data_IF_957701616729
#
_entry.id   IF_957701616729
#
_cell.length_a   1.000
_cell.length_b   1.000
_cell.length_c   1.000
_cell.angle_alpha   90.00
_cell.angle_beta   90.00
_cell.angle_gamma   90.00
#
_symmetry.space_group_name_H-M   'P 1'
#
loop_
_entity.id
_entity.type
_entity.pdbx_description
1 polymer ?
#
# COMPACT_ATOMS: atom_id res chain seq x y z
N UNK A 1 23.09 -39.01 59.01
CA UNK A 1 22.80 -39.30 57.80
C UNK A 1 22.03 -39.92 57.08
N UNK A 2 20.87 -39.73 56.42
CA UNK A 2 19.90 -40.53 55.89
C UNK A 2 20.99 -40.56 54.03
N UNK A 3 21.27 -42.35 53.45
CA UNK A 3 21.70 -42.11 52.58
C UNK A 3 21.14 -42.63 51.61
N UNK A 4 20.53 -41.49 49.97
CA UNK A 4 19.43 -41.81 49.33
C UNK A 4 19.80 -42.90 48.47
N UNK A 5 19.44 -44.19 48.29
CA UNK A 5 19.39 -45.10 47.28
C UNK A 5 18.96 -45.02 46.21
N UNK A 6 19.34 -45.13 45.48
CA UNK A 6 18.67 -44.73 43.15
C UNK A 6 18.41 -45.88 42.93
N UNK A 7 17.38 -46.32 42.14
CA UNK A 7 16.89 -47.38 41.22
C UNK A 7 16.52 -46.57 40.11
N UNK A 8 17.37 -47.22 38.98
CA UNK A 8 17.48 -46.51 37.93
C UNK A 8 16.94 -47.75 36.57
N UNK A 9 15.78 -47.65 36.12
CA UNK A 9 15.06 -48.01 34.98
C UNK A 9 15.55 -47.71 33.94
N UNK A 10 16.14 -48.68 32.72
CA UNK A 10 16.00 -47.62 30.77
C UNK A 10 15.59 -48.80 30.07
N UNK A 11 15.01 -48.08 29.45
CA UNK A 11 14.65 -48.79 28.08
C UNK A 11 14.81 -48.00 26.46
N UNK A 12 14.65 -49.22 25.72
CA UNK A 12 14.87 -48.87 24.36
C UNK A 12 13.69 -49.19 23.40
N UNK A 13 12.93 -48.19 22.78
CA UNK A 13 11.98 -48.45 22.29
C UNK A 13 12.37 -48.43 20.52
N UNK A 14 11.34 -48.71 20.17
CA UNK A 14 11.39 -48.91 18.91
C UNK A 14 10.16 -47.71 18.21
N UNK A 15 10.62 -46.56 17.48
CA UNK A 15 9.52 -45.60 17.10
C UNK A 15 8.93 -45.99 15.56
N UNK A 16 8.03 -46.38 15.44
CA UNK A 16 7.36 -46.63 13.71
C UNK A 16 6.04 -45.96 13.24
N UNK A 17 6.12 -44.90 13.16
CA UNK A 17 4.81 -43.69 13.39
C UNK A 17 4.47 -43.17 12.40
N UNK A 18 3.54 -43.00 11.52
CA UNK A 18 3.42 -41.99 10.19
C UNK A 18 2.88 -40.78 11.49
N UNK A 19 2.87 -39.94 10.66
CA UNK A 19 2.06 -38.26 10.57
C UNK A 19 1.71 -37.53 9.74
N UNK A 20 0.83 -36.63 9.85
CA UNK A 20 0.42 -35.45 8.96
C UNK A 20 0.41 -33.97 9.93
N UNK A 21 0.48 -33.03 9.38
CA UNK A 21 -0.08 -31.69 9.87
C UNK A 21 -0.29 -31.03 8.82
N UNK A 22 -1.34 -29.90 8.86
CA UNK A 22 -1.58 -28.78 8.08
C UNK A 22 -0.86 -27.36 8.38
N UNK A 23 -0.24 -27.27 7.35
CA UNK A 23 0.79 -25.68 7.53
C UNK A 23 -0.18 -24.62 6.89
N UNK A 24 0.29 -23.44 6.88
CA UNK A 24 -0.84 -22.54 6.79
C UNK A 24 0.24 -20.99 6.78
N UNK A 25 0.75 -20.32 5.68
CA UNK A 25 1.21 -18.61 6.06
C UNK A 25 0.39 -18.02 5.33
N UNK A 26 0.18 -17.18 5.91
CA UNK A 26 -0.37 -15.47 5.56
C UNK A 26 0.19 -14.31 5.28
N UNK A 27 0.40 -14.06 4.15
CA UNK A 27 0.73 -12.54 4.02
C UNK A 27 -0.43 -11.44 3.18
N UNK A 28 0.24 -10.26 3.69
CA UNK A 28 -0.92 -9.13 3.51
C UNK A 28 0.27 -7.92 2.39
N UNK A 29 -0.72 -7.15 1.93
CA UNK A 29 -0.18 -6.31 0.55
C UNK A 29 -1.05 -5.28 1.11
N UNK A 30 -0.07 -4.29 1.07
CA UNK A 30 -0.54 -2.67 0.97
C UNK A 30 -0.69 -2.16 -0.23
N UNK A 31 -1.70 -1.25 -1.18
CA UNK A 31 -1.47 -0.56 -2.17
C UNK A 31 -2.42 1.00 -2.24
N UNK A 32 -2.14 1.27 -3.25
CA UNK A 32 -2.93 2.43 -3.67
C UNK A 32 -4.04 2.50 -4.60
N UNK A 33 -5.26 2.71 -4.68
CA UNK A 33 -6.11 2.65 -6.00
C UNK A 33 -6.52 4.18 -6.17
N UNK A 34 -6.27 4.86 -7.18
CA UNK A 34 -6.31 6.39 -7.74
C UNK A 34 -7.53 6.05 -8.92
N UNK A 35 -8.56 6.95 -8.19
CA UNK A 35 -9.49 7.15 -9.53
C UNK A 35 -9.46 9.01 -10.24
N UNK A 36 -9.20 8.88 -11.40
CA UNK A 36 -8.73 10.20 -11.95
C UNK A 36 -10.20 10.66 -13.00
N UNK A 37 -10.57 11.95 -12.97
CA UNK A 37 -11.66 12.60 -13.85
C UNK A 37 -10.63 13.86 -14.76
N UNK A 38 -11.09 13.63 -15.43
CA UNK A 38 -10.67 14.80 -16.59
C UNK A 38 -11.33 15.11 -17.70
N UNK A 39 -11.42 16.75 -17.96
CA UNK A 39 -11.88 17.68 -18.73
C UNK A 39 -10.98 18.21 -19.71
N UNK A 40 -11.20 18.36 -21.18
CA UNK A 40 -10.34 19.25 -21.95
C UNK A 40 -11.18 20.01 -22.54
N UNK A 41 -10.87 21.12 -22.55
CA UNK A 41 -11.47 22.22 -22.99
C UNK A 41 -10.49 23.52 -24.67
N UNK A 42 -10.67 23.31 -25.48
CA UNK A 42 -9.72 23.90 -26.73
C UNK A 42 -10.01 25.62 -26.13
N UNK A 43 -9.03 26.33 -26.76
CA UNK A 43 -9.25 27.90 -26.83
C UNK A 43 -9.06 28.73 -27.75
N UNK A 44 -8.32 28.16 -28.53
CA UNK A 44 -8.30 28.43 -29.87
C UNK A 44 -9.28 28.89 -30.72
N UNK A 45 -10.77 28.04 -30.60
CA UNK A 45 -11.71 28.68 -31.21
C UNK A 45 -12.26 29.55 -30.38
N UNK A 46 -11.94 30.24 -29.21
CA UNK A 46 -12.25 31.46 -28.99
C UNK A 46 -11.36 32.11 -28.25
N UNK A 47 -10.10 32.09 -28.26
CA UNK A 47 -9.27 33.43 -27.75
C UNK A 47 -8.59 33.43 -28.85
N UNK A 48 -7.67 34.78 -29.10
CA UNK A 48 -7.35 34.77 -30.73
C UNK A 48 -6.00 35.10 -30.16
N UNK A 49 -4.90 34.56 -31.32
CA UNK A 49 -3.54 33.93 -31.12
C UNK A 49 -2.87 35.26 -30.27
N UNK A 50 -3.56 36.73 -30.83
CA UNK A 50 -2.18 37.78 -29.98
C UNK A 50 -2.66 37.50 -28.35
N UNK A 51 -3.89 36.87 -27.94
CA UNK A 51 -4.10 37.10 -26.91
C UNK A 51 -3.52 35.76 -26.04
N UNK A 52 -3.98 34.16 -26.74
CA UNK A 52 -2.40 33.43 -26.47
C UNK A 52 -1.56 33.70 -26.33
N UNK A 53 -0.31 34.47 -26.60
CA UNK A 53 0.60 34.80 -26.57
C UNK A 53 1.17 35.58 -25.28
N UNK A 54 0.28 36.60 -25.32
CA UNK A 54 0.10 37.15 -23.92
C UNK A 54 -0.17 36.32 -22.76
N UNK A 55 -1.33 35.28 -22.96
CA UNK A 55 -1.74 34.55 -21.93
C UNK A 55 -0.43 33.50 -21.06
N UNK A 56 0.61 32.94 -21.95
CA UNK A 56 1.47 32.10 -22.05
C UNK A 56 3.09 32.90 -20.96
N UNK A 57 3.05 34.29 -21.51
CA UNK A 57 3.83 35.11 -20.96
C UNK A 57 3.16 35.15 -19.30
N UNK A 58 1.75 36.05 -19.35
CA UNK A 58 1.20 36.27 -17.90
C UNK A 58 1.18 34.81 -16.81
N UNK A 59 0.97 33.60 -17.94
CA UNK A 59 1.32 32.14 -16.85
C UNK A 59 2.53 32.07 -16.29
N UNK A 60 3.72 32.42 -17.05
CA UNK A 60 5.05 31.72 -16.72
C UNK A 60 5.20 33.16 -15.52
N UNK A 61 4.41 34.50 -15.02
CA UNK A 61 4.70 35.22 -14.08
C UNK A 61 3.58 34.94 -13.43
N UNK A 62 2.54 34.07 -13.24
CA UNK A 62 1.79 34.04 -12.37
C UNK A 62 2.45 32.90 -11.44
N UNK A 63 1.81 33.58 -9.88
CA UNK A 63 1.64 32.49 -8.67
C UNK A 63 1.26 31.74 -9.19
N UNK A 64 1.70 30.75 -8.13
CA UNK A 64 1.14 29.27 -7.95
C UNK A 64 0.73 28.45 -9.30
N UNK A 65 1.38 29.18 -10.52
CA UNK A 65 1.62 28.31 -11.72
C UNK A 65 3.16 28.02 -12.26
N UNK A 66 3.16 26.58 -12.27
CA UNK A 66 4.49 26.05 -12.89
C UNK A 66 4.53 25.47 -14.03
N UNK A 67 5.72 25.84 -15.01
CA UNK A 67 5.89 25.74 -16.20
C UNK A 67 6.47 24.13 -16.25
N UNK A 68 6.12 23.01 -17.00
CA UNK A 68 6.41 21.72 -17.23
C UNK A 68 6.61 21.40 -18.87
N UNK A 69 7.47 21.74 -19.10
CA UNK A 69 7.78 21.91 -20.47
C UNK A 69 7.17 22.78 -21.40
N UNK A 70 6.53 22.34 -22.34
CA UNK A 70 5.30 23.10 -23.13
C UNK A 70 4.04 23.76 -22.34
N UNK A 71 3.92 23.09 -21.08
CA UNK A 71 2.87 23.23 -20.24
C UNK A 71 2.94 24.16 -19.03
N UNK A 72 1.68 24.94 -18.69
CA UNK A 72 1.35 25.20 -17.42
C UNK A 72 0.55 24.77 -16.48
N UNK A 73 1.08 24.40 -15.67
CA UNK A 73 0.35 23.94 -14.35
C UNK A 73 0.09 24.28 -13.02
N UNK A 74 -1.04 24.06 -12.58
CA UNK A 74 -1.32 24.79 -11.01
C UNK A 74 -1.98 23.36 -10.20
N UNK A 75 -1.56 23.22 -9.49
CA UNK A 75 -2.07 22.23 -8.31
C UNK A 75 -3.50 22.75 -7.25
N UNK A 76 -4.46 22.29 -7.47
CA UNK A 76 -5.69 22.33 -6.29
C UNK A 76 -5.97 21.44 -5.63
N UNK A 77 -6.81 21.57 -4.97
CA UNK A 77 -7.31 20.59 -3.50
C UNK A 77 -8.40 19.92 -4.45
N UNK A 78 -7.57 18.66 -4.34
CA UNK A 78 -8.27 17.20 -4.95
C UNK A 78 -8.05 17.18 -6.43
N UNK A 79 -6.74 17.99 -6.58
CA UNK A 79 -6.81 18.10 -8.43
C UNK A 79 -5.36 19.30 -8.92
N UNK A 80 -6.15 18.79 -10.06
CA UNK A 80 -4.79 20.56 -10.65
C UNK A 80 -5.54 20.76 -12.09
N UNK A 81 -4.87 21.64 -12.33
CA UNK A 81 -5.25 22.39 -14.43
C UNK A 81 -3.89 22.83 -14.93
N UNK A 82 -4.08 22.23 -16.26
CA UNK A 82 -3.02 22.35 -16.86
C UNK A 82 -3.27 23.60 -17.96
N UNK A 83 -2.40 24.24 -18.32
CA UNK A 83 -2.76 24.71 -19.46
C UNK A 83 -1.50 24.07 -20.63
N UNK A 84 -1.97 23.43 -21.92
CA UNK A 84 -1.27 23.27 -23.12
C UNK A 84 -1.20 24.16 -24.07
N UNK A 85 0.44 25.01 -24.05
CA UNK A 85 0.54 26.09 -25.16
C UNK A 85 0.85 25.54 -26.22
N UNK A 86 1.28 24.09 -26.73
CA UNK A 86 1.20 24.01 -28.31
C UNK A 86 -0.50 22.94 -28.66
N UNK A 87 -1.16 23.11 -28.28
CA UNK A 87 -2.15 22.61 -28.23
C UNK A 87 -3.78 23.99 -28.49
N UNK A 88 -3.12 25.04 -27.30
CA UNK A 88 -4.30 26.01 -26.60
C UNK A 88 -5.38 24.91 -25.85
N UNK A 89 -4.90 23.87 -25.48
CA UNK A 89 -5.83 23.12 -24.84
C UNK A 89 -6.07 23.69 -23.31
N UNK A 90 -7.21 23.74 -22.74
CA UNK A 90 -7.49 24.03 -21.21
C UNK A 90 -7.38 22.20 -20.55
N UNK A 91 -6.66 21.62 -19.48
CA UNK A 91 -7.05 20.35 -18.87
C UNK A 91 -7.27 21.00 -17.55
N UNK A 92 -8.50 20.04 -16.60
CA UNK A 92 -9.03 20.25 -15.91
C UNK A 92 -8.90 18.68 -15.37
N UNK A 93 -8.33 18.38 -14.21
CA UNK A 93 -8.18 16.97 -13.65
C UNK A 93 -8.38 17.23 -11.96
N UNK A 94 -9.62 15.96 -11.59
CA UNK A 94 -9.41 15.45 -10.71
C UNK A 94 -9.04 14.27 -9.76
N UNK A 95 -8.47 14.47 -8.60
CA UNK A 95 -7.69 12.94 -8.55
C UNK A 95 -8.19 12.70 -7.44
N UNK A 96 -8.59 11.14 -7.00
CA UNK A 96 -9.19 10.50 -5.53
C UNK A 96 -8.51 9.56 -5.50
N UNK A 97 -7.82 9.85 -4.10
CA UNK A 97 -6.87 8.47 -4.23
C UNK A 97 -7.37 7.74 -2.46
N UNK A 98 -7.01 6.19 -2.52
CA UNK A 98 -7.71 5.74 -1.15
C UNK A 98 -6.22 4.34 -1.17
N UNK A 99 -5.96 4.28 0.06
CA UNK A 99 -5.25 3.07 0.54
C UNK A 99 -5.78 1.59 0.41
N UNK A 100 -5.40 0.99 -0.48
CA UNK A 100 -6.64 -0.25 -0.51
C UNK A 100 -5.07 -1.75 0.22
N UNK A 101 -5.86 -3.22 0.88
CA UNK A 101 -5.03 -4.05 1.47
C UNK A 101 -5.55 -4.93 1.31
N UNK A 102 -5.43 -6.02 0.84
CA UNK A 102 -5.47 -7.79 0.41
C UNK A 102 -4.41 -8.88 1.33
N UNK A 103 -5.27 -10.05 1.39
CA UNK A 103 -4.77 -10.86 2.02
C UNK A 103 -4.67 -12.09 0.94
N UNK A 104 -3.08 -12.91 1.45
CA UNK A 104 -3.27 -14.16 0.08
C UNK A 104 -3.18 -15.32 1.48
N UNK A 105 -3.76 -16.05 1.55
CA UNK A 105 -3.36 -17.61 2.32
C UNK A 105 -3.44 -18.94 1.90
N UNK A 106 -1.60 -19.28 1.68
CA UNK A 106 -1.09 -20.59 1.44
C UNK A 106 -1.44 -21.90 2.59
N UNK A 107 -2.01 -23.11 1.94
CA UNK A 107 -2.63 -24.14 2.62
C UNK A 107 -1.45 -25.73 2.58
N UNK A 108 -1.10 -26.21 2.87
CA UNK A 108 -0.37 -27.42 2.53
C UNK A 108 -0.51 -28.58 3.46
N UNK A 109 -0.90 -29.41 3.45
CA UNK A 109 -0.50 -30.83 4.27
C UNK A 109 0.54 -31.85 4.09
N UNK A 110 1.36 -31.70 4.82
CA UNK A 110 2.75 -31.98 5.30
C UNK A 110 2.34 -33.36 6.04
N UNK A 111 3.35 -34.34 5.74
CA UNK A 111 3.52 -35.92 6.15
C UNK A 111 4.61 -36.62 6.40
N UNK A 112 4.97 -37.71 7.25
CA UNK A 112 6.57 -38.19 7.01
C UNK A 112 6.07 -39.42 8.32
N UNK A 113 7.09 -40.13 8.38
CA UNK A 113 7.14 -41.53 8.77
C UNK A 113 8.63 -41.16 9.80
N UNK A 114 8.13 -41.32 10.97
CA UNK A 114 9.42 -41.76 12.33
C UNK A 114 9.67 -43.01 12.39
N UNK A 115 10.73 -43.46 11.84
CA UNK A 115 11.68 -44.92 11.69
C UNK A 115 13.00 -44.65 12.60
N UNK A 116 12.94 -45.30 14.07
CA UNK A 116 13.79 -44.59 14.68
C UNK A 116 13.69 -44.86 16.02
N UNK A 117 14.93 -44.88 17.34
CA UNK A 117 14.50 -45.79 17.99
C UNK A 117 15.01 -44.50 19.47
N UNK A 118 13.99 -44.89 20.50
CA UNK A 118 14.17 -43.43 21.93
C UNK A 118 15.08 -44.69 22.63
N UNK A 119 15.68 -44.10 23.37
CA UNK A 119 16.35 -44.64 24.88
C UNK A 119 16.18 -43.37 25.75
N UNK A 120 15.61 -43.79 27.18
CA UNK A 120 15.42 -43.12 28.21
C UNK A 120 15.30 -43.94 29.30
N UNK A 121 15.81 -43.28 30.28
CA UNK A 121 16.18 -43.77 32.04
C UNK A 121 15.13 -43.10 32.64
N UNK A 122 14.76 -43.61 33.45
CA UNK A 122 13.63 -43.36 34.87
C UNK A 122 14.09 -43.14 35.89
N UNK A 123 13.85 -42.40 37.10
CA UNK A 123 15.03 -42.67 38.12
C UNK A 123 13.75 -42.70 39.39
N UNK A 124 13.88 -43.77 40.53
CA UNK A 124 13.41 -43.14 41.88
C UNK A 124 14.13 -43.84 42.74
N UNK A 125 13.79 -43.05 44.00
CA UNK A 125 14.36 -42.60 45.15
C UNK A 125 14.04 -43.05 46.39
N UNK A 126 15.16 -43.93 46.87
CA UNK A 126 14.70 -44.60 48.62
C UNK A 126 15.05 -44.40 49.50
N UNK A 127 14.98 -44.30 50.88
CA UNK A 127 15.84 -44.25 51.98
C UNK A 127 16.01 -45.70 52.89
N UNK A 128 17.20 -46.08 53.20
CA UNK A 128 16.97 -47.46 53.87
C UNK A 128 15.97 -47.29 55.22
N UNK A 129 16.03 -46.08 56.21
CA UNK A 129 15.53 -45.90 57.19
C UNK A 129 14.04 -45.25 57.04
N UNK A 130 13.12 -45.59 55.70
CA UNK A 130 11.71 -45.56 55.39
C UNK A 130 11.61 -44.13 55.43
N UNK A 131 12.10 -43.50 55.38
CA UNK A 131 12.01 -41.43 55.31
C UNK A 131 10.83 -41.54 54.10
N UNK A 132 9.87 -40.66 54.80
CA UNK A 132 8.34 -40.61 54.26
C UNK A 132 7.72 -41.63 53.85
N UNK A 133 7.72 -42.57 54.29
CA UNK A 133 7.17 -43.97 53.92
C UNK A 133 7.80 -44.47 53.02
N UNK A 134 8.68 -44.10 51.80
CA UNK A 134 8.30 -44.67 50.60
C UNK A 134 9.66 -45.71 50.68
N UNK A 135 9.39 -46.78 50.49
CA UNK A 135 9.53 -48.25 49.92
C UNK A 135 10.85 -48.16 48.69
N UNK A 136 11.71 -49.26 48.73
CA UNK A 136 12.25 -49.68 47.28
C UNK A 136 10.98 -50.05 46.40
N UNK A 137 10.22 -50.61 46.46
CA UNK A 137 9.44 -51.12 45.87
C UNK A 137 8.46 -49.72 45.41
N UNK A 138 7.70 -49.02 45.67
CA UNK A 138 7.66 -47.44 45.67
C UNK A 138 8.69 -46.78 44.70
N UNK A 139 10.11 -46.84 45.01
CA UNK A 139 11.21 -45.92 44.63
C UNK A 139 10.98 -46.87 42.74
N UNK A 140 11.11 -48.10 42.68
CA UNK A 140 10.43 -48.85 41.45
C UNK A 140 9.69 -48.58 40.62
N UNK A 141 8.60 -48.16 41.07
CA UNK A 141 7.50 -47.77 40.16
C UNK A 141 7.41 -46.59 40.06
N UNK A 142 8.18 -45.41 40.88
CA UNK A 142 8.11 -44.18 40.25
C UNK A 142 9.58 -44.38 39.14
N UNK A 143 10.17 -45.16 39.56
CA UNK A 143 11.32 -45.30 38.10
C UNK A 143 10.84 -45.76 36.76
N UNK A 144 9.60 -46.51 37.15
CA UNK A 144 8.74 -47.17 35.71
C UNK A 144 8.09 -45.63 35.36
N UNK A 145 7.73 -45.08 36.06
CA UNK A 145 6.56 -44.15 35.39
C UNK A 145 7.43 -42.59 34.93
N UNK A 146 8.94 -42.75 35.47
CA UNK A 146 9.25 -41.72 35.02
C UNK A 146 10.32 -41.94 33.84
N UNK A 147 10.42 -43.70 33.65
CA UNK A 147 11.20 -43.87 32.22
C UNK A 147 9.57 -43.80 30.95
N UNK A 148 8.11 -43.93 31.46
CA UNK A 148 7.21 -44.04 30.48
C UNK A 148 7.08 -42.62 30.25
N UNK A 149 7.11 -41.49 31.30
CA UNK A 149 7.20 -40.28 30.45
C UNK A 149 8.09 -39.87 29.42
N UNK A 150 9.34 -40.32 30.53
CA UNK A 150 10.91 -40.06 29.22
C UNK A 150 11.10 -40.65 28.04
N UNK A 151 10.37 -41.62 28.02
CA UNK A 151 10.09 -42.37 26.24
C UNK A 151 8.85 -41.39 25.87
N UNK A 152 7.62 -41.08 26.48
CA UNK A 152 6.41 -40.00 25.45
C UNK A 152 7.22 -38.95 25.20
N UNK A 153 8.09 -38.37 26.59
CA UNK A 153 8.78 -36.74 25.94
C UNK A 153 9.40 -36.61 24.71
N UNK A 154 10.52 -38.16 24.75
CA UNK A 154 11.28 -38.47 23.89
C UNK A 154 10.37 -38.28 22.60
N UNK A 155 9.42 -38.86 22.19
CA UNK A 155 8.99 -38.97 20.89
C UNK A 155 8.18 -37.93 20.68
N UNK A 156 7.68 -37.37 21.84
CA UNK A 156 7.14 -35.66 21.30
C UNK A 156 7.93 -34.34 20.70
N UNK A 157 9.02 -34.98 21.40
CA UNK A 157 10.29 -34.34 20.83
C UNK A 157 10.10 -34.52 19.53
N UNK A 158 10.69 -35.88 19.44
CA UNK A 158 11.50 -36.20 17.70
C UNK A 158 9.83 -36.32 16.96
N UNK A 159 8.82 -36.39 17.36
CA UNK A 159 7.63 -35.26 16.22
C UNK A 159 8.12 -34.27 15.89
N UNK A 160 7.92 -33.30 16.97
CA UNK A 160 8.05 -31.64 16.73
C UNK A 160 9.23 -31.48 15.61
N UNK A 161 10.36 -31.82 16.22
CA UNK A 161 11.48 -31.70 14.92
C UNK A 161 11.49 -32.40 13.43
N UNK A 162 10.78 -33.53 13.59
CA UNK A 162 10.39 -33.96 12.18
C UNK A 162 9.52 -32.91 11.49
N UNK A 163 8.54 -32.51 12.01
CA UNK A 163 7.69 -31.69 11.52
C UNK A 163 8.10 -30.28 11.42
N UNK A 164 9.20 -29.50 11.88
CA UNK A 164 9.82 -28.28 12.53
C UNK A 164 10.97 -28.31 11.01
N UNK A 165 11.45 -29.46 10.77
CA UNK A 165 12.44 -29.85 9.44
C UNK A 165 11.18 -29.55 8.17
N UNK A 166 10.26 -30.23 8.05
CA UNK A 166 9.58 -30.19 6.99
C UNK A 166 8.19 -29.00 6.92
N UNK A 167 8.39 -28.18 8.04
CA UNK A 167 7.63 -27.08 7.62
C UNK A 167 8.84 -25.70 6.97
N UNK A 168 9.97 -26.02 7.46
CA UNK A 168 11.13 -25.13 6.93
C UNK A 168 11.15 -25.47 5.65
N UNK A 169 11.61 -26.60 5.22
CA UNK A 169 11.60 -27.04 4.04
C UNK A 169 10.72 -26.73 3.10
N UNK A 170 9.60 -26.18 3.35
CA UNK A 170 8.22 -25.52 2.42
C UNK A 170 7.92 -24.11 2.74
N UNK A 171 8.53 -24.00 3.78
CA UNK A 171 8.37 -22.42 4.08
C UNK A 171 8.28 -21.77 3.02
N UNK A 172 9.71 -21.81 2.45
CA UNK A 172 10.05 -20.16 1.13
C UNK A 172 8.74 -20.35 -0.08
N UNK A 173 7.83 -21.99 -0.63
CA UNK A 173 7.42 -21.93 -1.41
C UNK A 173 6.00 -21.85 -0.98
N UNK A 174 5.07 -21.73 0.55
CA UNK A 174 3.78 -21.53 1.42
C UNK A 174 4.34 -19.88 1.18
N UNK A 175 4.97 -19.26 1.57
CA UNK A 175 5.40 -17.93 1.77
C UNK A 175 5.17 -17.31 0.27
N UNK A 176 6.16 -17.79 -1.12
CA UNK A 176 5.73 -17.35 -2.48
C UNK A 176 4.26 -17.79 -2.86
N UNK A 177 3.50 -18.43 -2.19
CA UNK A 177 2.33 -18.84 -2.79
C UNK A 177 1.38 -18.22 -2.29
N UNK A 178 1.74 -17.51 -1.04
CA UNK A 178 1.18 -16.70 -0.36
C UNK A 178 0.93 -15.70 -0.69
N UNK A 179 1.84 -14.95 -1.10
CA UNK A 179 2.43 -13.77 -1.87
C UNK A 179 1.66 -13.62 -3.07
N UNK A 180 2.31 -14.65 -3.84
CA UNK A 180 1.03 -14.48 -4.92
C UNK A 180 -0.22 -14.69 -5.22
N UNK A 181 -0.65 -15.14 -4.48
CA UNK A 181 -2.26 -15.04 -3.54
C UNK A 181 -2.68 -13.33 -3.20
N UNK A 182 -2.16 -12.95 -2.17
CA UNK A 182 -1.83 -11.44 -1.82
C UNK A 182 -1.77 -10.20 -3.33
N UNK A 183 -0.85 -10.73 -3.90
CA UNK A 183 -0.81 -9.64 -4.95
C UNK A 183 -1.63 -9.64 -6.25
N UNK A 184 -2.67 -11.42 -6.76
CA UNK A 184 -3.82 -11.02 -7.25
C UNK A 184 -4.93 -10.69 -6.66
N UNK A 185 -5.01 -10.67 -4.96
CA UNK A 185 -5.91 -10.04 -4.54
C UNK A 185 -5.82 -8.90 -4.32
N UNK A 186 -4.91 -8.48 -4.28
CA UNK A 186 -4.66 -6.79 -4.68
C UNK A 186 -5.18 -6.12 -5.82
N UNK A 187 -4.36 -6.48 -6.57
CA UNK A 187 -4.50 -6.07 -8.11
C UNK A 187 -6.68 -6.54 -8.14
N UNK A 188 -6.77 -7.26 -7.73
CA UNK A 188 -8.49 -7.09 -8.15
C UNK A 188 -9.17 -6.05 -7.15
N UNK A 189 -8.57 -5.86 -6.11
CA UNK A 189 -9.57 -5.05 -5.08
C UNK A 189 -8.75 -3.70 -5.54
N UNK A 190 -7.63 -3.29 -5.61
CA UNK A 190 -7.59 -2.01 -6.63
C UNK A 190 -8.44 -1.56 -7.54
N UNK A 191 -8.24 -2.37 -8.78
CA UNK A 191 -9.26 -1.91 -10.11
C UNK A 191 -10.82 -1.90 -9.84
N UNK A 192 -11.25 -3.03 -9.06
CA UNK A 192 -13.03 -2.56 -8.72
C UNK A 192 -12.77 -1.22 -7.97
N UNK A 193 -11.70 -0.84 -6.79
CA UNK A 193 -12.10 0.57 -6.06
C UNK A 193 -11.43 1.73 -6.92
N UNK A 194 -10.73 1.53 -7.92
CA UNK A 194 -10.09 2.88 -8.63
C UNK A 194 -11.44 3.23 -9.55
N UNK A 195 -12.68 1.90 -10.00
CA UNK A 195 -13.80 2.24 -10.33
C UNK A 195 -14.71 3.55 -9.81
N UNK A 196 -14.88 2.81 -8.51
CA UNK A 196 -15.99 3.75 -7.11
C UNK A 196 -15.32 5.47 -7.21
N UNK A 197 -13.58 5.21 -7.11
CA UNK A 197 -12.78 6.62 -7.22
C UNK A 197 -12.66 7.18 -8.06
N UNK A 198 -12.95 6.48 -9.47
CA UNK A 198 -13.27 7.23 -11.02
C UNK A 198 -14.62 8.20 -10.74
N UNK A 199 -15.82 6.93 -10.13
CA UNK A 199 -16.97 8.22 -10.39
C UNK A 199 -16.97 9.39 -9.12
N UNK A 200 -16.38 8.87 -8.31
CA UNK A 200 -16.41 10.44 -6.98
C UNK A 200 -15.34 11.62 -8.01
N UNK A 201 -14.14 11.07 -8.12
CA UNK A 201 -13.80 12.11 -9.19
C UNK A 201 -14.17 12.63 -10.32
N UNK A 202 -15.18 12.15 -10.75
CA UNK A 202 -16.51 12.63 -11.79
C UNK A 202 -17.03 13.18 -11.22
N UNK A 203 -17.44 13.26 -9.77
CA UNK A 203 -18.24 14.12 -9.20
C UNK A 203 -17.81 15.62 -8.74
N UNK A 204 -16.28 15.38 -8.49
CA UNK A 204 -15.79 16.51 -7.46
C UNK A 204 -15.41 17.48 -8.76
N UNK A 205 -15.12 16.71 -9.95
CA UNK A 205 -14.43 17.93 -10.99
C UNK A 205 -15.16 19.14 -11.81
N UNK A 206 -16.64 18.98 -11.26
CA UNK A 206 -17.12 20.20 -11.54
C UNK A 206 -16.66 21.58 -10.62
N UNK A 207 -16.78 20.80 -9.34
CA UNK A 207 -16.38 22.14 -8.19
C UNK A 207 -14.65 22.31 -8.40
N UNK A 208 -14.05 21.39 -8.10
CA UNK A 208 -12.68 21.94 -9.17
C UNK A 208 -12.29 22.49 -9.99
N UNK A 209 -13.33 22.11 -11.08
CA UNK A 209 -13.28 22.97 -12.28
C UNK A 209 -13.93 24.17 -12.40
N UNK A 210 -14.48 24.79 -11.50
CA UNK A 210 -15.28 25.95 -11.17
C UNK A 210 -13.94 26.65 -10.59
N UNK A 211 -13.14 26.26 -9.64
CA UNK A 211 -11.73 26.63 -9.06
C UNK A 211 -10.47 26.84 -10.20
N UNK A 212 -10.58 26.09 -11.09
CA UNK A 212 -9.81 25.89 -12.20
C UNK A 212 -10.03 27.20 -13.29
N UNK A 213 -11.00 27.18 -13.48
CA UNK A 213 -11.59 28.36 -14.51
C UNK A 213 -11.52 29.37 -13.91
N UNK A 214 -11.87 29.41 -12.48
CA UNK A 214 -11.77 30.65 -11.81
C UNK A 214 -10.16 31.24 -11.95
N UNK A 215 -8.84 30.49 -11.74
CA UNK A 215 -7.56 30.76 -11.42
C UNK A 215 -7.45 31.10 -13.03
N UNK A 216 -7.91 30.44 -13.97
CA UNK A 216 -6.50 30.64 -15.65
C UNK A 216 -7.67 31.65 -16.05
N UNK A 217 -8.90 32.07 -15.71
CA UNK A 217 -9.65 33.47 -16.26
C UNK A 217 -9.68 34.56 -15.84
N UNK A 218 -9.13 34.69 -14.41
CA UNK A 218 -8.21 36.26 -14.36
C UNK A 218 -6.94 36.11 -14.93
N UNK A 219 -5.52 35.38 -14.96
CA UNK A 219 -4.99 35.10 -16.21
C UNK A 219 -5.33 35.52 -17.69
N UNK A 220 -6.30 34.99 -18.13
CA UNK A 220 -6.44 35.34 -18.92
C UNK A 220 -7.30 36.69 -19.22
N UNK A 221 -8.04 37.29 -18.19
CA UNK A 221 -8.29 38.77 -18.58
C UNK A 221 -7.23 39.73 -18.43
N UNK A 222 -6.12 39.32 -17.53
CA UNK A 222 -4.68 40.04 -18.00
C UNK A 222 -4.20 39.65 -19.49
N UNK A 223 -4.26 38.48 -19.66
CA UNK A 223 -3.56 38.28 -20.96
C UNK A 223 -4.37 39.18 -22.40
N UNK A 224 -6.12 39.46 -22.06
CA UNK A 224 -6.67 40.30 -22.89
C UNK A 224 -6.63 41.77 -22.51
N UNK A 225 -6.25 42.52 -21.21
CA UNK A 225 -5.79 43.54 -21.05
C UNK A 225 -4.23 43.91 -21.73
N UNK A 226 -3.32 43.12 -21.97
CA UNK A 226 -1.98 42.87 -22.44
C UNK A 226 -1.71 42.87 -23.48
N UNK A 227 -2.81 42.32 -24.74
CA UNK A 227 -2.86 42.02 -26.17
C UNK A 227 -3.32 43.32 -26.90
N UNK A 228 -4.58 43.54 -26.36
CA UNK A 228 -5.48 45.04 -26.54
C UNK A 228 -4.44 46.49 -26.42
N UNK A 229 -3.78 46.42 -24.97
CA UNK A 229 -2.79 47.45 -25.28
C UNK A 229 -1.59 47.85 -25.73
N UNK A 230 -0.99 46.29 -26.10
CA UNK A 230 0.06 46.40 -26.97
C UNK A 230 -0.71 46.50 -28.46
N UNK A 231 -1.74 45.86 -28.93
CA UNK A 231 -3.05 46.13 -30.33
C UNK A 231 -2.72 48.06 -30.48
N UNK A 232 -3.24 49.13 -29.35
CA UNK A 232 -3.43 50.05 -29.37
C UNK A 232 -2.00 50.77 -29.81
N UNK A 233 -0.89 50.31 -29.01
CA UNK A 233 0.57 50.81 -29.04
C UNK A 233 0.66 50.53 -30.58
N UNK A 234 0.80 49.52 -30.81
CA UNK A 234 1.31 49.54 -32.31
C UNK A 234 0.47 50.45 -33.30
N UNK A 235 -0.50 50.67 -33.00
CA UNK A 235 -1.35 51.67 -34.27
C UNK A 235 -1.04 52.75 -33.71
N UNK A 236 -0.43 53.28 -33.08
CA UNK A 236 0.03 54.82 -32.39
C UNK A 236 -1.15 55.72 -32.04
N UNK A 237 -2.30 54.40 -31.55
CA UNK A 237 -3.39 54.93 -30.52
C UNK A 237 -2.37 56.05 -29.28
N UNK A 238 -3.68 57.34 -29.16
CA UNK A 238 -3.77 58.17 -28.10
C UNK A 238 -4.40 58.21 -27.56
N UNK A 239 -4.22 58.83 -26.46
CA UNK A 239 -5.43 59.05 -25.12
C UNK A 239 -5.26 57.41 -24.60
N UNK A 240 -4.60 56.80 -24.24
CA UNK A 240 -5.16 55.51 -23.54
C UNK A 240 -5.06 55.29 -22.25
N UNK A 241 -6.14 54.73 -22.05
CA UNK A 241 -6.50 55.15 -20.28
C UNK A 241 -7.30 53.29 -20.09
N UNK A 242 -7.00 52.94 -18.88
CA UNK A 242 -7.29 51.76 -18.41
C UNK A 242 -7.73 51.67 -16.84
N UNK A 243 -9.09 51.23 -17.06
CA UNK A 243 -9.68 51.70 -15.41
C UNK A 243 -10.74 50.25 -15.14
N UNK A 244 -9.98 49.74 -13.92
CA UNK A 244 -10.85 48.59 -13.46
C UNK A 244 -12.14 49.10 -12.58
N UNK A 245 -12.94 48.94 -12.85
CA UNK A 245 -14.03 49.09 -12.08
C UNK A 245 -15.74 47.59 -12.57
N UNK A 246 -15.99 47.25 -11.17
CA UNK A 246 -17.00 46.54 -10.90
C UNK A 246 -16.71 45.02 -11.44
N UNK A 247 -14.60 44.94 -11.57
CA UNK A 247 -14.92 43.55 -11.92
C UNK A 247 -15.41 43.61 -13.50
N UNK A 248 -14.97 44.91 -14.06
CA UNK A 248 -14.89 45.08 -16.01
C UNK A 248 -13.70 46.19 -16.03
N UNK A 249 -13.13 45.03 -16.49
CA UNK A 249 -11.68 46.31 -17.74
C UNK A 249 -12.06 47.15 -18.67
N UNK A 250 -12.11 48.06 -18.48
CA UNK A 250 -13.12 49.49 -19.17
C UNK A 250 -11.33 50.03 -19.87
N UNK A 251 -11.15 49.67 -21.28
CA UNK A 251 -9.82 50.15 -21.83
C UNK A 251 -10.72 51.05 -22.93
N UNK A 252 -10.24 52.20 -23.13
CA UNK A 252 -10.59 53.77 -23.86
C UNK A 252 -9.11 54.08 -24.95
N UNK A 253 -9.39 54.06 -25.79
CA UNK A 253 -7.89 54.84 -26.78
C UNK A 253 -8.39 55.35 -28.03
N UNK A 254 -7.90 56.36 -28.44
CA UNK A 254 -7.97 56.72 -29.96
C UNK A 254 -7.38 56.24 -31.02
N UNK A 255 -7.83 55.84 -32.12
CA UNK A 255 -6.96 55.69 -33.61
C UNK A 255 -7.46 56.74 -34.38
N UNK A 256 -6.41 57.24 -35.08
CA UNK A 256 -6.68 58.08 -36.34
C UNK A 256 -6.76 56.84 -37.53
N UNK A 257 -8.05 57.43 -38.04
CA UNK A 257 -8.33 56.65 -39.06
C UNK A 257 -7.70 56.81 -40.42
#
# INVERSE_FOLDING_TARGET
>A
MCNPRRIRVSATRELNEAWQEQVERAVTRVGAAVGVARLREPLDATVGGPTLVMLERALAAADGWVQDGDAFRRDLDGGYVTYHADTSELEIVAEVSAEVSAGGRATRTIGGHLDTRIEATGVGVFYDDLYDGVTEDDARRNAQDDLRRNLDAGRQQLLREAVQAEEQRLAADLDRAAGDQADIQLARVTAERETELRQEAARRLTAIGIEARGAFHRILADAYRDAILAYARTHGAEGLSVVERDGALEIEFELEA
#
